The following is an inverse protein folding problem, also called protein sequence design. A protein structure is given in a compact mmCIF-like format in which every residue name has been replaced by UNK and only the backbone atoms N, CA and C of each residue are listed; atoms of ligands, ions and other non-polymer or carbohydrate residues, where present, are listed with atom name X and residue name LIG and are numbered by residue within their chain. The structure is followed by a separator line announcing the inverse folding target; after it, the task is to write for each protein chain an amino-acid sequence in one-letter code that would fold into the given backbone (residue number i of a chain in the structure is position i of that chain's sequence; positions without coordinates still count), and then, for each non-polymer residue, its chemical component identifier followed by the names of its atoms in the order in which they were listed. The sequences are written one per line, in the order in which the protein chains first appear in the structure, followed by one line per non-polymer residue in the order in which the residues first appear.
data_IF_115265176809
#
_entry.id   IF_115265176809
#
_cell.length_a   1.000
_cell.length_b   1.000
_cell.length_c   1.000
_cell.angle_alpha   90.00
_cell.angle_beta   90.00
_cell.angle_gamma   90.00
#
_symmetry.space_group_name_H-M   'P 1'
#
loop_
_entity.id
_entity.type
_entity.pdbx_description
1 polymer ?
#
# COMPACT_ATOMS: atom_id res chain seq x y z
N UNK A 1 -21.47 5.56 10.99
CA UNK A 1 -20.84 6.92 9.47
C UNK A 1 -20.41 5.78 8.51
N UNK A 2 -20.80 5.41 7.27
CA UNK A 2 -20.67 4.78 6.46
C UNK A 2 -19.57 5.60 5.30
N UNK A 3 -18.70 5.23 5.12
CA UNK A 3 -17.14 5.53 4.25
C UNK A 3 -17.33 4.71 2.78
N UNK A 4 -17.04 4.69 1.73
CA UNK A 4 -17.00 3.81 0.98
C UNK A 4 -15.95 3.85 0.08
N UNK A 5 -15.19 3.24 -0.66
CA UNK A 5 -13.10 2.92 -1.26
C UNK A 5 -13.50 3.24 -2.76
N UNK A 6 -12.65 4.36 -2.59
CA UNK A 6 -12.24 4.66 -4.37
C UNK A 6 -11.73 3.78 -4.76
N UNK A 7 -10.88 4.30 -6.45
CA UNK A 7 -9.85 3.39 -6.98
C UNK A 7 -8.39 3.72 -6.17
N UNK A 8 -7.96 2.82 -6.18
CA UNK A 8 -6.25 3.17 -5.26
C UNK A 8 -5.42 3.72 -6.49
N UNK A 9 -4.56 4.75 -5.78
CA UNK A 9 -3.99 5.11 -6.62
C UNK A 9 -2.45 5.38 -6.31
N UNK A 10 -1.65 5.11 -7.32
CA UNK A 10 -0.29 5.16 -7.10
C UNK A 10 0.43 7.07 -7.04
N UNK A 11 1.05 6.82 -5.52
CA UNK A 11 1.20 8.62 -5.41
C UNK A 11 2.38 8.75 -6.10
N UNK A 12 3.38 7.78 -5.94
CA UNK A 12 4.73 7.87 -6.19
C UNK A 12 5.54 6.62 -7.00
N UNK A 13 6.33 6.35 -7.56
CA UNK A 13 6.98 5.07 -7.84
C UNK A 13 8.55 5.82 -8.69
N UNK A 14 9.29 4.74 -7.60
CA UNK A 14 10.68 4.94 -7.97
C UNK A 14 11.80 3.51 -7.99
N UNK A 15 12.40 3.61 -9.29
CA UNK A 15 12.77 2.31 -9.76
C UNK A 15 14.26 2.57 -9.60
N UNK A 16 14.91 1.69 -9.61
CA UNK A 16 16.49 1.02 -9.76
C UNK A 16 16.78 -0.25 -10.49
N UNK A 17 17.12 -0.30 -11.19
CA UNK A 17 17.20 -1.45 -12.20
C UNK A 17 16.08 -2.42 -11.75
N UNK A 18 16.87 -3.85 -11.04
CA UNK A 18 15.41 -4.86 -10.34
C UNK A 18 14.81 -4.73 -9.23
N UNK A 19 15.21 -2.99 -8.64
CA UNK A 19 14.29 -2.90 -7.26
C UNK A 19 13.63 -1.77 -7.81
N UNK A 20 12.47 -1.93 -7.65
CA UNK A 20 11.37 -0.43 -6.93
C UNK A 20 10.67 -0.45 -5.45
N UNK A 21 10.47 0.83 -4.95
CA UNK A 21 9.43 1.40 -3.97
C UNK A 21 8.32 2.23 -4.81
N UNK A 22 7.10 1.88 -4.79
CA UNK A 22 5.49 2.32 -4.78
C UNK A 22 5.05 2.64 -3.48
N UNK A 23 4.97 3.85 -3.36
CA UNK A 23 3.97 4.38 -2.48
C UNK A 23 2.01 4.27 -2.96
N UNK A 24 1.52 3.82 -2.40
CA UNK A 24 -0.05 3.52 -2.78
C UNK A 24 -0.55 3.83 -1.69
N UNK A 25 -1.85 5.01 -2.63
CA UNK A 25 -2.97 5.40 -1.71
C UNK A 25 -4.30 4.51 -1.72
N UNK A 26 -5.06 3.97 -0.71
CA UNK A 26 -6.25 3.72 -0.37
C UNK A 26 -6.78 4.70 -0.32
N UNK A 27 -7.91 5.32 -1.52
CA UNK A 27 -8.67 6.31 -1.36
C UNK A 27 -9.95 5.97 -0.45
N UNK A 28 -10.62 6.74 0.22
CA UNK A 28 -11.60 6.67 0.88
C UNK A 28 -12.72 8.05 0.98
N UNK A 29 -14.35 7.60 0.78
CA UNK A 29 -14.67 8.96 0.58
C UNK A 29 -15.57 8.88 2.02
N UNK A 30 -15.83 9.62 3.43
CA UNK A 30 -17.13 10.07 4.13
C UNK A 30 -18.37 9.97 3.14
N UNK A 31 -19.33 10.04 4.11
CA UNK A 31 -20.46 10.43 4.02
C UNK A 31 -20.93 11.92 3.20
N UNK A 32 -19.93 12.42 2.98
CA UNK A 32 -19.90 14.03 2.73
C UNK A 32 -19.76 13.92 1.50
N UNK A 33 -19.13 13.06 0.72
CA UNK A 33 -18.09 12.78 -0.10
C UNK A 33 -16.87 13.27 0.20
N UNK A 34 -15.88 14.11 1.21
CA UNK A 34 -14.90 14.30 1.83
C UNK A 34 -13.63 13.11 1.11
N UNK A 35 -12.74 13.27 0.34
CA UNK A 35 -12.05 12.86 -0.15
C UNK A 35 -10.84 12.38 1.21
N UNK A 36 -10.33 11.27 1.57
CA UNK A 36 -9.08 10.68 2.47
C UNK A 36 -7.81 9.64 1.77
N UNK A 37 -6.80 10.09 2.33
CA UNK A 37 -6.07 9.09 1.38
C UNK A 37 -4.99 8.57 2.81
N UNK A 38 -4.49 7.00 2.66
CA UNK A 38 -3.69 6.69 3.51
C UNK A 38 -2.59 5.79 2.68
N UNK A 39 -1.50 6.70 2.85
CA UNK A 39 -0.57 6.00 1.32
C UNK A 39 0.29 4.77 2.72
N UNK A 40 0.26 3.91 1.70
CA UNK A 40 1.53 2.37 1.87
C UNK A 40 2.56 2.37 1.09
N UNK A 41 3.69 2.11 1.78
CA UNK A 41 5.11 2.26 0.70
C UNK A 41 5.33 0.63 0.37
N UNK A 42 5.32 0.22 -0.81
CA UNK A 42 5.92 -1.32 -1.18
C UNK A 42 6.81 -1.14 -1.76
N UNK A 43 7.90 -2.28 -1.80
CA UNK A 43 8.77 -2.69 -2.47
C UNK A 43 8.25 -3.38 -3.25
N UNK A 44 9.09 -3.44 -4.43
CA UNK A 44 8.83 -4.62 -5.48
C UNK A 44 10.66 -4.87 -6.23
N UNK A 45 10.06 -6.28 -6.62
CA UNK A 45 11.81 -6.87 -7.03
C UNK A 45 11.02 -6.91 -8.89
N UNK A 46 12.30 -7.34 -9.30
CA UNK A 46 11.66 -7.57 -10.83
C UNK A 46 12.10 -8.79 -11.03
N UNK A 47 11.75 -9.67 -11.65
CA UNK A 47 12.08 -11.29 -12.23
C UNK A 47 11.33 -11.49 -13.60
N UNK A 48 12.07 -11.67 -14.04
CA UNK A 48 11.48 -12.40 -15.44
C UNK A 48 10.57 -10.94 -16.24
N UNK A 49 11.18 -9.83 -16.29
CA UNK A 49 10.37 -8.71 -16.75
C UNK A 49 9.20 -8.35 -16.06
N UNK A 50 8.77 -8.65 -14.92
CA UNK A 50 7.54 -8.47 -14.63
C UNK A 50 8.39 -7.98 -12.72
N UNK A 51 7.30 -7.07 -12.22
CA UNK A 51 7.18 -6.48 -10.66
C UNK A 51 6.63 -7.54 -10.01
N UNK A 52 7.15 -7.93 -8.93
CA UNK A 52 6.89 -8.40 -8.10
C UNK A 52 6.46 -7.70 -6.84
N UNK A 53 5.71 -8.31 -6.01
CA UNK A 53 5.69 -7.49 -4.21
C UNK A 53 6.86 -7.80 -3.35
N UNK A 54 8.09 -7.53 -3.06
CA UNK A 54 8.55 -8.17 -1.95
C UNK A 54 8.44 -8.95 -0.73
N UNK A 55 8.69 -10.03 -0.56
CA UNK A 55 7.76 -10.34 0.65
C UNK A 55 7.90 -10.15 2.20
N UNK A 56 9.70 -9.34 1.82
CA UNK A 56 9.35 -8.58 3.64
C UNK A 56 8.41 -8.17 3.79
N UNK A 57 7.65 -7.19 3.14
CA UNK A 57 6.98 -5.95 3.38
C UNK A 57 5.24 -6.46 3.51
N UNK A 58 4.68 -7.70 3.27
CA UNK A 58 3.97 -8.33 3.78
C UNK A 58 3.86 -9.12 4.61
N UNK A 59 5.58 -8.95 5.69
CA UNK A 59 5.17 -9.94 6.38
C UNK A 59 5.59 -8.67 7.70
N UNK A 60 5.70 -7.49 7.77
CA UNK A 60 6.11 -5.89 8.46
C UNK A 60 4.50 -5.64 9.14
N UNK A 61 3.47 -5.89 8.11
CA UNK A 61 2.27 -5.08 8.27
C UNK A 61 1.36 -6.42 8.99
N UNK A 62 1.56 -7.41 8.79
CA UNK A 62 1.12 -8.85 9.81
C UNK A 62 1.72 -8.98 10.96
N UNK A 63 3.24 -8.60 11.14
CA UNK A 63 3.59 -8.46 12.59
C UNK A 63 3.19 -6.99 13.29
N UNK A 64 3.02 -5.51 12.45
CA UNK A 64 2.11 -4.75 13.18
C UNK A 64 0.36 -5.09 13.43
N UNK A 65 -0.08 -5.10 12.54
CA UNK A 65 -1.81 -6.07 13.13
C UNK A 65 -1.54 -7.08 13.92
N UNK A 66 -0.63 -8.38 14.23
CA UNK A 66 -1.03 -9.09 15.15
C UNK A 66 -0.03 -8.37 16.94
N UNK A 67 0.73 -7.99 16.69
CA UNK A 67 0.39 -7.02 17.77
C UNK A 67 -0.93 -5.79 18.35
N UNK A 68 -1.31 -5.14 17.11
CA UNK A 68 -2.70 -4.50 17.66
C UNK A 68 -4.03 -5.02 18.33
N UNK A 69 -3.90 -7.04 17.59
CA UNK A 69 -4.94 -7.44 18.15
C UNK A 69 -4.65 -8.43 19.43
N UNK A 70 -3.42 -8.14 19.95
CA UNK A 70 -2.93 -8.93 21.49
C UNK A 70 -2.96 -7.83 22.66
N UNK A 71 -3.53 -6.91 22.37
CA UNK A 71 -3.69 -5.33 23.36
C UNK A 71 -4.74 -5.31 23.62
#
# INVERSE_FOLDING_TARGET
MSSFLGRPEIVNSRDRGTQARVRVALISFDSAGRRSQQPTTFSLRRENGRWLLDDADLLLDSAAAVRRAAG
#
